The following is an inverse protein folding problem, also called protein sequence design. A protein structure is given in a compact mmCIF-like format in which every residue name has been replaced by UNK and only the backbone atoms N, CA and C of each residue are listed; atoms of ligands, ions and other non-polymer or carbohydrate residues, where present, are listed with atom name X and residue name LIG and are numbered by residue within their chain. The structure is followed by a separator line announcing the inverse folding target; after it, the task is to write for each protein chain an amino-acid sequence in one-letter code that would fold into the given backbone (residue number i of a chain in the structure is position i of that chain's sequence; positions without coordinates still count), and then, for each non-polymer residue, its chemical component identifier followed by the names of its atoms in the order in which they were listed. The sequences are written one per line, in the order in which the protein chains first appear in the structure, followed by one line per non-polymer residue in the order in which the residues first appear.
data_IF_978871639330
#
_entry.id   IF_978871639330
#
_cell.length_a   1.000
_cell.length_b   1.000
_cell.length_c   1.000
_cell.angle_alpha   90.00
_cell.angle_beta   90.00
_cell.angle_gamma   90.00
#
_symmetry.space_group_name_H-M   'P 1'
#
loop_
_entity.id
_entity.type
_entity.pdbx_description
1 polymer ?
#
# COMPACT_ATOMS: atom_id res chain seq x y z
N UNK A 1 -5.36 20.64 -8.25
CA UNK A 1 -4.08 19.65 -8.49
C UNK A 1 -4.65 18.66 -7.64
N UNK A 2 -4.24 17.17 -8.14
CA UNK A 2 -4.75 15.47 -7.56
C UNK A 2 -3.52 15.25 -7.10
N UNK A 3 -4.05 13.58 -6.59
CA UNK A 3 -3.38 12.90 -6.23
C UNK A 3 -3.75 11.75 -6.80
N UNK A 4 -2.01 11.22 -7.23
CA UNK A 4 -2.43 9.82 -7.27
C UNK A 4 -2.10 9.04 -6.55
N UNK A 5 -2.91 7.98 -5.56
CA UNK A 5 -2.64 6.98 -4.57
C UNK A 5 -1.97 5.54 -5.23
N UNK A 6 -0.96 4.92 -4.68
CA UNK A 6 -0.80 3.86 -4.82
C UNK A 6 -0.41 2.98 -3.26
N UNK A 7 -1.37 1.93 -2.94
CA UNK A 7 -1.32 1.22 -1.75
C UNK A 7 -1.24 0.05 -2.16
N UNK A 8 0.60 -0.58 -1.36
CA UNK A 8 0.53 -2.11 -1.97
C UNK A 8 0.95 -2.69 -0.12
N UNK A 9 0.19 -3.51 -0.06
CA UNK A 9 0.02 -4.86 0.58
C UNK A 9 1.07 -6.17 0.01
N UNK A 10 1.32 -6.78 1.16
CA UNK A 10 1.72 -8.57 1.00
C UNK A 10 0.15 -8.76 0.78
N UNK A 11 0.24 -9.79 -0.04
CA UNK A 11 -0.63 -10.83 -0.71
C UNK A 11 -1.21 -11.43 1.14
N UNK A 12 -1.92 -11.71 1.33
CA UNK A 12 -2.44 -12.17 2.31
C UNK A 12 -2.07 -13.83 3.01
N UNK A 13 -1.11 -14.39 1.42
CA UNK A 13 -0.86 -15.76 2.16
C UNK A 13 1.08 -15.56 2.65
N UNK A 14 1.47 -14.54 2.46
CA UNK A 14 2.48 -14.17 2.49
C UNK A 14 2.97 -13.96 4.07
N UNK A 15 3.87 -14.44 4.33
CA UNK A 15 4.01 -13.67 5.73
C UNK A 15 4.37 -12.72 6.04
N UNK A 16 3.74 -11.80 7.01
CA UNK A 16 4.18 -9.52 7.36
C UNK A 16 5.02 -10.05 8.56
N UNK A 17 6.49 -9.87 8.30
CA UNK A 17 7.03 -10.41 9.84
C UNK A 17 7.06 -8.87 10.73
N UNK A 18 6.45 -7.31 10.01
CA UNK A 18 6.86 -6.16 10.30
C UNK A 18 5.09 -6.17 11.31
N UNK A 19 4.14 -6.33 10.36
CA UNK A 19 2.67 -6.50 10.84
C UNK A 19 2.46 -7.54 11.88
N UNK A 20 3.60 -8.96 12.44
CA UNK A 20 3.38 -9.59 13.65
C UNK A 20 4.63 -8.78 14.54
N UNK A 21 5.67 -8.19 14.20
CA UNK A 21 5.95 -7.70 15.16
C UNK A 21 5.21 -6.47 16.26
N UNK A 22 4.20 -5.57 14.68
CA UNK A 22 3.10 -4.80 15.29
C UNK A 22 2.26 -5.65 16.66
N UNK A 23 1.66 -6.32 16.01
CA UNK A 23 0.85 -7.50 16.64
C UNK A 23 1.41 -7.77 17.87
N UNK A 24 2.59 -8.28 18.43
CA UNK A 24 3.30 -8.98 19.51
C UNK A 24 3.41 -7.25 20.46
N UNK A 25 3.59 -6.39 19.68
CA UNK A 25 3.96 -5.41 20.49
C UNK A 25 2.47 -4.82 20.88
N UNK A 26 1.41 -4.36 20.83
CA UNK A 26 0.28 -3.82 20.76
C UNK A 26 -0.33 -4.66 22.41
N UNK A 27 -0.58 -5.68 22.66
CA UNK A 27 -0.86 -6.45 24.14
C UNK A 27 0.08 -5.55 25.52
N UNK A 28 1.26 -5.33 24.71
CA UNK A 28 2.52 -5.04 26.08
C UNK A 28 1.84 -3.52 26.28
N UNK A 29 1.13 -2.93 25.46
CA UNK A 29 1.33 -1.34 25.35
C UNK A 29 -0.49 -1.61 25.96
N UNK A 30 -1.23 -1.99 26.21
CA UNK A 30 -2.64 -2.28 26.62
C UNK A 30 -3.69 -2.52 25.68
N UNK A 31 -2.69 -2.99 24.16
CA UNK A 31 -4.33 -2.84 23.31
C UNK A 31 -4.68 -4.48 22.75
N UNK A 32 -5.21 -4.71 23.71
CA UNK A 32 -5.62 -6.58 23.65
C UNK A 32 -6.82 -6.86 22.71
N UNK A 33 -7.03 -6.02 22.34
CA UNK A 33 -8.34 -6.94 20.79
C UNK A 33 -8.05 -6.70 19.47
N UNK A 34 -6.44 -6.22 19.33
CA UNK A 34 -6.12 -6.93 17.87
C UNK A 34 -5.94 -7.88 17.64
N UNK A 35 -6.36 -8.85 17.04
CA UNK A 35 -5.89 -10.14 16.55
C UNK A 35 -5.04 -10.11 15.36
N UNK A 36 -4.72 -9.16 14.46
CA UNK A 36 -3.75 -9.51 13.71
C UNK A 36 -3.20 -8.05 12.82
N UNK A 37 -1.97 -7.85 12.75
CA UNK A 37 -1.67 -6.66 11.87
C UNK A 37 -1.07 -6.77 10.84
N UNK A 38 -1.45 -6.55 9.81
CA UNK A 38 -0.58 -6.00 8.17
C UNK A 38 0.05 -4.58 7.97
N UNK A 39 0.89 -4.92 7.58
CA UNK A 39 1.57 -3.42 7.25
C UNK A 39 1.69 -3.84 5.96
N UNK A 40 1.82 -2.16 4.89
CA UNK A 40 1.72 -1.96 3.63
C UNK A 40 2.62 -0.65 3.36
N UNK A 41 2.71 -0.27 2.30
CA UNK A 41 3.05 1.07 1.74
C UNK A 41 2.36 1.95 1.30
N UNK A 42 1.95 3.02 1.21
CA UNK A 42 1.36 4.35 0.88
C UNK A 42 2.51 5.15 0.08
N UNK A 43 1.85 5.33 -2.14
CA UNK A 43 2.26 6.42 -2.10
C UNK A 43 1.25 7.50 -2.84
N UNK A 44 2.33 8.62 -2.30
CA UNK A 44 1.27 9.50 -3.14
C UNK A 44 2.27 10.52 -4.20
N UNK A 45 1.19 10.39 -5.37
CA UNK A 45 1.92 11.16 -6.50
C UNK A 45 1.21 12.62 -6.96
N UNK A 46 1.99 14.01 -6.77
CA UNK A 46 1.36 14.44 -6.77
C UNK A 46 1.20 15.10 -8.40
N UNK A 47 0.07 15.81 -8.91
CA UNK A 47 -0.11 16.36 -10.26
C UNK A 47 -0.88 17.57 -10.38
N UNK A 48 -0.70 17.77 -12.09
CA UNK A 48 -1.01 19.40 -11.60
C UNK A 48 -2.60 19.77 -11.83
N UNK A 49 -2.90 18.43 -12.54
CA UNK A 49 -4.51 18.33 -12.81
C UNK A 49 -4.97 17.04 -12.94
N UNK A 50 -6.18 16.78 -12.73
CA UNK A 50 -6.79 15.61 -13.13
C UNK A 50 -5.95 14.79 -13.63
N UNK A 51 -5.83 13.32 -13.60
CA UNK A 51 -5.00 12.19 -14.32
C UNK A 51 -5.33 11.92 -15.61
N UNK A 52 -4.94 11.85 -16.95
CA UNK A 52 -5.46 11.17 -17.93
C UNK A 52 -5.56 9.80 -17.67
N UNK A 53 -6.19 8.75 -18.71
CA UNK A 53 -5.75 7.38 -18.66
C UNK A 53 -4.77 6.97 -19.02
N UNK A 54 -3.73 7.78 -20.19
CA UNK A 54 -2.57 7.17 -20.06
C UNK A 54 -1.75 7.46 -19.11
N UNK A 55 -1.94 8.65 -18.18
CA UNK A 55 -1.00 8.92 -16.89
C UNK A 55 -1.54 7.46 -15.84
N UNK A 56 -2.58 7.39 -16.26
CA UNK A 56 -3.35 6.67 -14.93
C UNK A 56 -2.41 4.72 -15.21
N UNK A 57 -2.38 4.63 -16.52
CA UNK A 57 -1.51 3.54 -17.35
C UNK A 57 -0.31 3.55 -17.12
N UNK A 58 0.54 4.47 -17.02
CA UNK A 58 1.78 4.78 -16.58
C UNK A 58 2.07 4.90 -15.11
N UNK A 59 1.30 4.81 -14.01
CA UNK A 59 1.18 4.38 -12.79
C UNK A 59 1.18 3.31 -12.41
N UNK A 60 -0.20 2.60 -13.02
CA UNK A 60 -0.22 0.96 -12.92
C UNK A 60 1.37 0.39 -13.30
N UNK A 61 2.02 1.02 -14.31
CA UNK A 61 3.27 -0.36 -14.84
C UNK A 61 3.97 0.55 -13.83
N UNK A 62 4.29 1.57 -13.44
CA UNK A 62 5.22 1.93 -12.27
C UNK A 62 5.18 0.76 -10.71
N UNK A 63 3.87 1.05 -10.31
CA UNK A 63 3.13 0.30 -9.47
C UNK A 63 3.90 -1.15 -9.53
N UNK A 64 3.77 -1.50 -10.63
CA UNK A 64 4.55 -2.86 -10.80
C UNK A 64 5.59 -3.34 -10.98
N UNK A 65 5.92 -2.45 -11.46
CA UNK A 65 7.39 -2.49 -11.75
C UNK A 65 8.55 -1.65 -10.80
N UNK A 66 8.35 -0.70 -9.99
CA UNK A 66 8.82 -0.24 -9.28
C UNK A 66 8.66 -0.07 -7.47
N UNK A 67 7.33 0.08 -7.40
CA UNK A 67 6.81 0.69 -6.49
C UNK A 67 6.21 -0.91 -5.16
N UNK A 68 5.98 -1.54 -6.06
CA UNK A 68 5.89 -3.13 -5.62
C UNK A 68 6.51 -3.85 -6.03
N UNK A 69 6.49 -5.94 -5.11
CA UNK A 69 6.62 -7.04 -5.93
C UNK A 69 5.77 -7.62 -6.10
N UNK A 70 5.76 -7.81 -7.51
CA UNK A 70 3.99 -8.43 -7.42
C UNK A 70 4.35 -9.90 -7.15
N UNK A 71 5.61 -10.74 -7.08
CA UNK A 71 5.61 -11.71 -6.83
C UNK A 71 4.97 -11.99 -4.88
N UNK A 72 4.96 -10.96 -3.68
CA UNK A 72 4.86 -11.24 -3.13
C UNK A 72 3.85 -10.02 -2.85
N UNK A 73 3.42 -8.80 -3.41
CA UNK A 73 2.65 -8.01 -3.24
C UNK A 73 1.72 -7.44 -4.13
N UNK A 74 0.31 -6.77 -3.11
CA UNK A 74 -0.55 -6.50 -4.60
C UNK A 74 -0.68 -4.93 -3.75
N UNK A 75 -1.08 -4.53 -5.21
CA UNK A 75 -0.99 -2.95 -5.33
C UNK A 75 -2.57 -2.42 -5.58
N UNK A 76 -2.90 -1.40 -5.19
CA UNK A 76 -4.08 -1.04 -5.79
C UNK A 76 -3.84 1.21 -6.06
N UNK A 77 -4.28 1.04 -7.27
CA UNK A 77 -4.06 2.93 -7.86
C UNK A 77 -5.35 3.12 -7.57
N UNK A 78 -5.39 4.34 -6.78
CA UNK A 78 -6.82 5.41 -7.09
C UNK A 78 -6.54 6.73 -7.26
N UNK A 79 -7.60 7.88 -7.40
CA UNK A 79 -7.20 9.26 -7.80
C UNK A 79 -7.96 9.48 -6.36
N UNK A 80 -7.47 11.03 -5.79
CA UNK A 80 -7.40 11.84 -4.66
C UNK A 80 -7.90 13.14 -5.03
N UNK A 81 -8.77 13.76 -5.21
CA UNK A 81 -9.08 14.91 -5.92
C UNK A 81 -8.80 15.97 -4.32
#
# INVERSE_FOLDING_TARGET
MAKIIVEVMLKPEILDPQGQAVASALPRLGFTFAKSVRQGKRFEIEVDSDPTPAQLAEVEKAAETLLSNPVIETYIVKIEK
#
